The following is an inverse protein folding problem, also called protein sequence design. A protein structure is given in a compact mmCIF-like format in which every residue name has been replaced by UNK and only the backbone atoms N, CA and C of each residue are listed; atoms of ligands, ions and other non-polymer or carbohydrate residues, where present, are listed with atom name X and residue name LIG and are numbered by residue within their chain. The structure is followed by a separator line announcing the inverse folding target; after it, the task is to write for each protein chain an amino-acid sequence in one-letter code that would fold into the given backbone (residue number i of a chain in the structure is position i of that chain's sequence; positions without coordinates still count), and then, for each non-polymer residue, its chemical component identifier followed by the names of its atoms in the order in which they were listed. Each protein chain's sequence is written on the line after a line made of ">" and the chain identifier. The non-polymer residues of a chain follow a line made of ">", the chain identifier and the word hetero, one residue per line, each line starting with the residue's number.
data_IF_137095488126
#
_entry.id   IF_137095488126
#
_cell.length_a   1.000
_cell.length_b   1.000
_cell.length_c   1.000
_cell.angle_alpha   90.00
_cell.angle_beta   90.00
_cell.angle_gamma   90.00
#
_symmetry.space_group_name_H-M   'P 1'
#
loop_
_entity.id
_entity.type
_entity.pdbx_description
1 polymer ?
#
# COMPACT_ATOMS: atom_id res chain seq x y z
N UNK A 1 -44.99 -48.61 -29.85
CA UNK A 1 -44.55 -47.25 -30.29
C UNK A 1 -44.06 -47.19 -28.91
N UNK A 2 -43.12 -46.02 -28.86
CA UNK A 2 -41.99 -45.00 -28.24
C UNK A 2 -43.10 -43.84 -27.70
N UNK A 3 -42.14 -43.47 -26.63
CA UNK A 3 -41.53 -43.30 -25.73
C UNK A 3 -41.57 -43.13 -24.54
N UNK A 4 -40.68 -43.03 -23.50
CA UNK A 4 -40.61 -42.78 -21.82
C UNK A 4 -40.42 -40.80 -21.77
N UNK A 5 -40.93 -40.95 -20.27
CA UNK A 5 -40.83 -40.01 -20.08
C UNK A 5 -39.77 -39.41 -18.84
N UNK A 6 -38.68 -38.64 -19.19
CA UNK A 6 -37.27 -38.76 -18.21
C UNK A 6 -37.15 -36.95 -18.72
N UNK A 7 -37.01 -36.67 -17.52
CA UNK A 7 -36.07 -35.32 -16.89
C UNK A 7 -36.72 -33.81 -17.28
N UNK A 8 -37.13 -33.16 -16.15
CA UNK A 8 -37.56 -31.87 -15.68
C UNK A 8 -37.06 -31.35 -14.16
N UNK A 9 -36.67 -31.97 -13.44
CA UNK A 9 -35.92 -31.64 -12.18
C UNK A 9 -34.36 -30.98 -12.55
N UNK A 10 -33.49 -31.86 -13.59
CA UNK A 10 -32.33 -31.33 -13.82
C UNK A 10 -31.85 -30.48 -14.48
N UNK A 11 -33.03 -29.65 -15.26
CA UNK A 11 -32.80 -28.31 -15.80
C UNK A 11 -32.64 -27.38 -15.37
N UNK A 12 -33.60 -27.31 -14.06
CA UNK A 12 -34.04 -25.97 -13.20
C UNK A 12 -32.30 -25.82 -12.44
N UNK A 13 -32.15 -26.96 -12.18
CA UNK A 13 -30.95 -26.70 -11.11
C UNK A 13 -29.72 -26.41 -12.01
N UNK A 14 -29.23 -26.75 -13.15
CA UNK A 14 -27.97 -26.39 -13.80
C UNK A 14 -28.40 -25.35 -14.80
N UNK A 15 -29.43 -24.43 -15.00
CA UNK A 15 -29.43 -22.61 -14.42
C UNK A 15 -29.59 -21.83 -13.48
N UNK A 16 -29.44 -22.64 -12.15
CA UNK A 16 -28.57 -22.00 -11.42
C UNK A 16 -27.57 -21.93 -10.76
N UNK A 17 -26.83 -23.04 -11.29
CA UNK A 17 -25.06 -23.26 -11.63
C UNK A 17 -24.57 -22.65 -12.37
N UNK A 18 -25.38 -22.30 -13.17
CA UNK A 18 -24.65 -21.08 -13.99
C UNK A 18 -25.07 -19.88 -13.89
N UNK A 19 -26.31 -19.33 -12.93
CA UNK A 19 -25.85 -18.42 -12.11
C UNK A 19 -25.31 -18.03 -11.07
N UNK A 20 -24.81 -18.89 -10.50
CA UNK A 20 -23.85 -19.15 -9.82
C UNK A 20 -22.71 -19.72 -10.07
N UNK A 21 -21.94 -19.28 -11.02
CA UNK A 21 -20.78 -18.97 -11.73
C UNK A 21 -20.26 -17.83 -11.02
N UNK A 22 -19.20 -18.28 -9.92
CA UNK A 22 -18.33 -17.40 -9.36
C UNK A 22 -18.38 -16.43 -9.27
N UNK A 23 -19.24 -14.88 -9.64
CA UNK A 23 -18.73 -13.86 -9.78
C UNK A 23 -17.45 -13.99 -9.23
N UNK A 24 -16.43 -12.95 -9.90
CA UNK A 24 -15.23 -12.89 -9.09
C UNK A 24 -15.20 -11.81 -7.86
N UNK A 25 -14.89 -12.52 -6.67
CA UNK A 25 -15.31 -11.74 -5.44
C UNK A 25 -14.95 -10.41 -5.77
N UNK A 26 -15.77 -9.63 -6.28
CA UNK A 26 -15.53 -8.14 -6.40
C UNK A 26 -15.82 -7.06 -5.38
N UNK A 27 -15.07 -6.29 -4.67
CA UNK A 27 -14.50 -5.85 -3.97
C UNK A 27 -15.99 -4.93 -3.84
N UNK A 28 -16.10 -4.25 -2.21
CA UNK A 28 -17.29 -3.22 -2.25
C UNK A 28 -16.72 -2.65 -1.59
N UNK A 29 -17.59 -1.21 -1.68
CA UNK A 29 -17.50 0.08 -0.97
C UNK A 29 -17.67 -0.48 0.76
N UNK A 30 -16.96 -0.48 1.28
CA UNK A 30 -17.34 -0.20 2.98
C UNK A 30 -18.48 0.81 3.50
N UNK A 31 -18.55 2.00 2.68
CA UNK A 31 -20.19 2.50 3.03
C UNK A 31 -21.13 2.49 2.27
N UNK A 32 -20.97 2.66 1.19
CA UNK A 32 -22.27 2.06 0.41
C UNK A 32 -22.32 0.94 -0.65
N UNK A 33 -21.43 -0.06 0.02
CA UNK A 33 -21.51 -1.57 -0.65
C UNK A 33 -21.68 -1.48 -2.14
N UNK A 34 -21.27 -0.43 -3.13
CA UNK A 34 -21.03 -0.43 -4.63
C UNK A 34 -19.92 -1.38 -4.83
N UNK A 35 -20.31 -1.83 -6.02
CA UNK A 35 -19.28 -3.14 -6.80
C UNK A 35 -18.12 -2.25 -6.90
N UNK A 36 -16.49 -2.30 -6.56
CA UNK A 36 -15.36 -1.51 -6.81
C UNK A 36 -14.39 -2.02 -7.84
N UNK A 37 -13.96 -0.91 -8.64
CA UNK A 37 -13.00 -1.50 -9.44
C UNK A 37 -11.69 -1.67 -9.15
N UNK A 38 -10.71 -3.03 -9.72
CA UNK A 38 -9.73 -3.87 -9.71
C UNK A 38 -8.43 -2.17 -8.87
N UNK A 39 -9.17 -0.90 -9.29
CA UNK A 39 -8.10 0.15 -8.97
C UNK A 39 -9.33 0.96 -8.23
N UNK A 40 -9.77 1.29 -7.11
CA UNK A 40 -10.61 2.26 -5.91
C UNK A 40 -9.96 2.73 -5.29
N UNK A 41 -10.60 3.99 -4.27
CA UNK A 41 -9.66 4.63 -3.45
C UNK A 41 -9.73 4.10 -2.08
N UNK A 42 -9.19 4.43 -0.97
CA UNK A 42 -9.06 3.95 0.19
C UNK A 42 -8.82 5.00 1.05
N UNK A 43 -10.10 5.06 2.14
CA UNK A 43 -10.12 5.81 3.15
C UNK A 43 -8.89 4.65 4.37
N UNK A 44 -8.38 5.76 5.07
CA UNK A 44 -7.57 5.20 6.16
C UNK A 44 -8.55 5.97 8.08
N UNK A 45 -8.37 5.08 9.12
CA UNK A 45 -8.77 5.63 10.22
C UNK A 45 -7.46 5.81 10.59
N UNK A 46 -6.94 6.86 11.06
CA UNK A 46 -5.67 6.65 11.84
C UNK A 46 -5.72 5.82 13.42
N UNK A 47 -6.96 5.72 13.72
CA UNK A 47 -6.92 5.44 15.45
C UNK A 47 -7.11 3.79 15.00
N UNK A 48 -7.51 3.31 14.16
CA UNK A 48 -6.97 1.74 14.09
C UNK A 48 -6.30 1.54 13.19
N UNK A 49 -5.69 2.07 12.33
CA UNK A 49 -5.02 1.87 11.38
C UNK A 49 -5.83 0.94 10.22
N UNK A 50 -6.56 1.09 9.85
CA UNK A 50 -6.83 0.49 8.94
C UNK A 50 -7.94 1.21 8.03
N UNK A 51 -7.40 0.21 6.45
CA UNK A 51 -7.91 0.70 5.80
C UNK A 51 -9.30 0.60 5.05
N UNK A 52 -10.09 1.33 4.42
CA UNK A 52 -11.18 0.77 4.10
C UNK A 52 -11.46 1.20 2.31
N UNK A 53 -11.89 0.23 2.01
CA UNK A 53 -11.88 0.11 0.39
C UNK A 53 -13.40 1.26 -0.23
N UNK A 54 -13.35 2.03 -0.92
CA UNK A 54 -14.19 3.16 -0.92
C UNK A 54 -14.14 3.34 -2.79
N UNK A 55 -15.61 3.78 -2.99
CA UNK A 55 -15.66 4.21 -4.14
C UNK A 55 -15.25 5.35 -4.36
N UNK A 56 -15.02 6.04 -5.44
CA UNK A 56 -14.77 7.44 -5.80
C UNK A 56 -15.61 8.52 -5.36
N UNK A 57 -17.33 8.57 -5.51
CA UNK A 57 -18.20 9.43 -4.64
C UNK A 57 -17.53 9.78 -3.20
N UNK A 58 -18.24 8.22 -2.47
CA UNK A 58 -17.98 7.90 -1.52
C UNK A 58 -16.38 8.74 -0.68
N UNK A 59 -15.53 8.16 -1.11
CA UNK A 59 -13.61 8.69 -1.37
C UNK A 59 -13.96 10.72 -1.27
N UNK A 60 -14.48 11.30 -1.87
CA UNK A 60 -14.56 12.65 -1.87
C UNK A 60 -14.98 13.24 -0.91
N UNK A 61 -16.19 12.54 -0.11
CA UNK A 61 -16.68 13.14 0.94
C UNK A 61 -15.70 13.57 2.16
N UNK A 62 -14.81 12.79 1.94
CA UNK A 62 -13.27 12.60 2.95
C UNK A 62 -12.11 13.52 2.66
N UNK A 63 -12.57 14.83 1.40
CA UNK A 63 -11.21 15.92 1.49
C UNK A 63 -10.88 16.45 2.27
N UNK A 64 -9.44 16.75 2.09
CA UNK A 64 -8.63 17.55 3.13
C UNK A 64 -9.51 18.50 4.00
N UNK A 65 -9.32 18.83 5.21
CA UNK A 65 -9.86 19.76 5.83
C UNK A 65 -11.24 19.52 6.84
N UNK A 66 -11.32 18.71 6.89
CA UNK A 66 -12.73 18.16 8.06
C UNK A 66 -12.28 17.46 9.04
N UNK A 67 -12.68 17.67 10.20
CA UNK A 67 -12.03 16.67 11.21
C UNK A 67 -13.16 15.26 11.45
N UNK A 68 -13.25 14.52 10.32
CA UNK A 68 -13.38 12.94 9.90
C UNK A 68 -12.72 12.35 10.37
N UNK A 69 -13.31 11.17 11.03
CA UNK A 69 -12.23 10.18 11.68
C UNK A 69 -11.88 9.14 10.60
N UNK A 70 -12.10 9.60 9.53
CA UNK A 70 -11.00 9.20 8.36
C UNK A 70 -10.90 9.66 7.74
N UNK A 71 -9.40 9.65 7.04
CA UNK A 71 -8.37 10.50 6.06
C UNK A 71 -8.38 9.51 4.82
N UNK A 72 -8.50 10.51 3.89
CA UNK A 72 -8.60 10.09 2.44
C UNK A 72 -7.08 9.99 1.96
N UNK A 73 -6.80 8.85 1.36
CA UNK A 73 -5.68 8.24 1.47
C UNK A 73 -4.72 8.70 -0.68
N UNK A 74 -3.96 9.55 -0.59
CA UNK A 74 -3.49 10.59 -1.72
C UNK A 74 -3.23 9.29 -2.95
N UNK A 75 -3.34 9.49 -4.21
CA UNK A 75 -2.96 8.57 -5.32
C UNK A 75 -1.49 8.72 -5.38
N UNK A 76 -1.31 10.02 -5.38
CA UNK A 76 0.07 10.84 -6.26
C UNK A 76 1.51 9.49 -5.43
N UNK A 77 2.50 9.14 -6.65
CA UNK A 77 3.64 8.60 -6.22
C UNK A 77 4.84 9.44 -6.83
N UNK A 78 5.84 9.83 -5.92
CA UNK A 78 6.78 10.46 -5.87
C UNK A 78 8.11 9.73 -6.15
N UNK A 79 8.97 9.49 -6.94
CA UNK A 79 9.93 9.28 -6.89
C UNK A 79 11.32 10.02 -6.09
N UNK A 80 12.26 9.99 -5.54
CA UNK A 80 13.08 10.77 -5.08
C UNK A 80 13.99 10.69 -5.28
N UNK A 81 14.58 11.48 -6.31
CA UNK A 81 15.69 11.24 -7.23
C UNK A 81 17.50 11.48 -7.08
N UNK A 82 16.80 12.69 -6.05
CA UNK A 82 18.15 13.49 -5.17
C UNK A 82 18.10 13.01 -3.88
N UNK A 83 17.58 11.55 -3.33
CA UNK A 83 17.49 11.32 -2.08
C UNK A 83 18.80 10.69 -1.28
N UNK A 84 18.93 11.81 -0.22
CA UNK A 84 19.82 11.04 0.32
C UNK A 84 20.00 10.58 1.85
N UNK A 85 20.76 9.26 1.67
CA UNK A 85 20.39 7.96 2.73
C UNK A 85 21.44 7.68 3.47
N UNK A 86 22.59 8.09 3.97
CA UNK A 86 23.67 6.90 4.19
C UNK A 86 23.62 6.35 4.76
N UNK A 87 24.65 5.12 4.83
CA UNK A 87 25.01 4.17 5.39
C UNK A 87 24.64 4.35 7.04
N UNK A 88 25.71 5.19 7.56
CA UNK A 88 25.31 5.80 8.71
C UNK A 88 24.13 6.03 9.15
N UNK A 89 23.07 7.34 8.45
CA UNK A 89 22.18 7.00 8.69
C UNK A 89 21.04 5.81 8.89
N UNK A 90 20.93 5.81 8.30
CA UNK A 90 20.27 4.50 7.61
C UNK A 90 20.89 3.30 9.31
N UNK A 91 21.86 2.97 9.40
CA UNK A 91 22.24 2.22 10.42
C UNK A 91 21.20 2.95 12.32
N UNK A 92 21.42 4.42 12.12
CA UNK A 92 20.63 4.86 13.34
C UNK A 92 19.19 4.42 13.18
N UNK A 93 18.51 4.44 11.76
CA UNK A 93 17.34 4.50 12.14
C UNK A 93 16.58 2.70 12.59
N UNK A 94 17.70 1.94 13.14
CA UNK A 94 18.04 0.57 13.68
C UNK A 94 16.90 -0.56 12.98
N UNK A 95 16.92 0.25 11.49
CA UNK A 95 16.26 -1.30 10.48
C UNK A 95 17.06 -2.10 9.93
N UNK A 96 16.16 -3.42 10.33
CA UNK A 96 16.96 -4.72 9.93
C UNK A 96 17.47 -5.32 9.03
N UNK A 97 16.59 -4.68 8.27
CA UNK A 97 16.58 -4.95 6.83
C UNK A 97 15.91 -4.03 5.55
N UNK A 98 17.05 -4.10 4.16
CA UNK A 98 16.87 -3.14 3.48
C UNK A 98 15.49 -2.99 3.04
N UNK A 99 14.39 -3.25 3.14
CA UNK A 99 12.94 -2.79 2.54
C UNK A 99 12.42 -2.62 4.16
N UNK A 100 11.81 -1.09 3.75
CA UNK A 100 10.86 -0.83 4.77
C UNK A 100 10.47 0.61 3.98
N UNK A 101 8.82 0.80 4.88
CA UNK A 101 8.14 2.05 4.56
C UNK A 101 8.34 2.57 6.05
N UNK A 102 8.20 4.17 6.21
CA UNK A 102 8.71 4.97 7.55
C UNK A 102 7.14 6.28 7.44
N UNK A 103 6.22 6.22 8.24
CA UNK A 103 5.32 6.93 8.23
C UNK A 103 5.02 8.05 9.59
N UNK A 104 4.61 8.89 9.29
CA UNK A 104 4.41 9.84 10.80
C UNK A 104 2.63 9.21 11.21
N UNK A 105 2.55 9.15 12.03
CA UNK A 105 1.07 8.60 13.22
C UNK A 105 0.85 9.90 13.82
N UNK A 106 -0.19 10.48 13.47
CA UNK A 106 -0.80 11.50 14.11
C UNK A 106 -1.38 11.27 14.78
N UNK A 107 -2.23 10.02 15.57
CA UNK A 107 -2.43 9.57 16.62
C UNK A 107 -1.67 9.03 17.65
N UNK A 108 -0.38 8.94 17.71
CA UNK A 108 0.49 8.45 18.34
C UNK A 108 1.81 9.61 18.60
N UNK A 109 1.59 10.61 17.63
CA UNK A 109 2.90 11.38 17.46
C UNK A 109 4.04 11.25 17.47
N UNK A 110 4.31 9.81 16.75
CA UNK A 110 5.55 9.17 16.64
C UNK A 110 5.29 8.59 14.62
N UNK A 111 6.83 8.40 14.68
CA UNK A 111 7.60 7.98 13.04
C UNK A 111 7.30 6.26 13.82
N UNK A 112 7.00 5.56 12.50
CA UNK A 112 6.84 4.09 12.59
C UNK A 112 7.52 3.51 11.58
N UNK A 113 8.50 3.02 11.39
CA UNK A 113 9.30 2.46 10.34
C UNK A 113 8.47 0.66 10.61
N UNK A 114 8.17 0.63 9.18
CA UNK A 114 7.55 -0.96 9.21
C UNK A 114 8.02 -1.93 8.03
N UNK A 115 8.64 -3.30 8.35
CA UNK A 115 9.25 -3.86 7.18
C UNK A 115 8.37 -5.19 7.16
N UNK A 116 7.75 -5.34 5.20
CA UNK A 116 7.22 -6.18 5.03
C UNK A 116 8.07 -7.84 5.61
N UNK A 117 7.01 -8.78 6.27
CA UNK A 117 7.21 -9.76 6.31
C UNK A 117 6.72 -11.01 5.76
N UNK A 118 7.21 -12.41 5.64
CA UNK A 118 6.02 -13.01 5.17
C UNK A 118 5.02 -13.49 6.31
N UNK A 119 5.40 -13.15 7.57
CA UNK A 119 4.44 -13.34 8.47
C UNK A 119 3.73 -11.97 8.76
N UNK A 120 3.65 -11.06 8.01
CA UNK A 120 2.85 -10.21 8.36
C UNK A 120 3.91 -8.47 8.33
N UNK A 121 3.90 -7.56 9.02
CA UNK A 121 3.99 -6.38 8.68
C UNK A 121 4.83 -6.19 9.96
N UNK A 122 6.11 -6.03 10.04
CA UNK A 122 6.31 -5.62 11.45
C UNK A 122 6.90 -4.42 11.95
N UNK A 123 6.47 -3.70 12.83
CA UNK A 123 6.71 -2.60 12.77
C UNK A 123 7.95 -1.88 14.07
N UNK A 124 8.35 -0.76 13.78
CA UNK A 124 9.54 -0.75 15.38
C UNK A 124 8.89 1.19 15.08
N UNK A 125 9.05 1.90 16.37
CA UNK A 125 8.86 3.28 16.38
C UNK A 125 10.07 3.65 16.69
N UNK A 126 10.31 4.39 15.24
CA UNK A 126 11.63 5.25 15.65
C UNK A 126 12.35 6.20 16.22
N UNK A 127 13.57 6.16 16.43
CA UNK A 127 14.11 7.44 17.44
C UNK A 127 13.77 8.62 16.44
N UNK A 128 13.25 9.70 17.19
CA UNK A 128 13.09 10.87 16.44
C UNK A 128 14.15 12.13 16.22
N UNK A 129 15.38 11.84 16.75
CA UNK A 129 16.61 12.51 16.54
C UNK A 129 17.11 11.63 15.05
N UNK A 130 17.07 10.49 14.64
CA UNK A 130 17.80 9.86 14.13
C UNK A 130 16.82 10.13 12.57
N UNK A 131 15.83 9.71 13.08
CA UNK A 131 14.69 10.63 11.80
C UNK A 131 14.97 11.94 11.75
N UNK A 132 14.74 12.94 12.11
CA UNK A 132 14.89 14.20 11.95
C UNK A 132 15.97 14.63 11.05
N UNK A 133 17.50 13.89 11.86
CA UNK A 133 18.54 13.66 10.71
C UNK A 133 18.56 13.37 8.94
N UNK A 134 17.34 12.17 8.93
CA UNK A 134 17.01 11.85 7.59
C UNK A 134 16.57 13.34 6.50
N UNK A 135 15.35 13.88 7.68
CA UNK A 135 14.38 15.03 7.18
C UNK A 135 15.28 15.78 6.82
N UNK A 136 16.41 16.37 7.61
CA UNK A 136 17.29 17.83 6.89
C UNK A 136 17.89 17.36 6.07
N UNK A 137 18.46 16.41 5.44
CA UNK A 137 19.01 16.30 4.33
C UNK A 137 18.02 15.77 3.36
N UNK A 138 16.87 15.63 3.51
CA UNK A 138 15.52 15.25 2.58
C UNK A 138 14.56 16.34 3.03
N UNK A 139 14.13 17.40 2.43
CA UNK A 139 13.52 18.53 2.77
C UNK A 139 11.60 17.87 2.16
N UNK A 140 11.93 17.16 1.41
CA UNK A 140 10.37 17.05 0.67
C UNK A 140 9.83 15.68 2.12
N UNK A 141 10.70 14.79 3.18
CA UNK A 141 9.80 14.33 3.68
C UNK A 141 9.10 14.86 5.02
N UNK A 142 9.12 16.64 5.13
CA UNK A 142 8.62 17.22 6.20
C UNK A 142 7.03 17.95 5.52
N UNK A 143 6.89 17.37 4.30
CA UNK A 143 5.92 17.05 3.17
C UNK A 143 5.14 16.11 3.21
N UNK A 144 5.31 14.54 3.98
CA UNK A 144 4.71 13.72 4.01
C UNK A 144 3.46 14.36 4.95
N UNK A 145 1.93 13.81 4.49
CA UNK A 145 0.76 13.87 4.78
C UNK A 145 0.82 12.69 5.93
N UNK A 146 0.57 12.91 7.37
CA UNK A 146 0.24 12.41 8.61
C UNK A 146 -0.75 11.36 7.98
N UNK A 147 -0.37 10.01 8.72
CA UNK A 147 -1.09 8.82 8.32
C UNK A 147 -1.19 8.14 7.20
N UNK A 148 -1.32 9.00 5.76
CA UNK A 148 -1.88 8.15 4.53
C UNK A 148 -0.81 8.41 3.50
N UNK A 149 0.26 8.82 3.81
CA UNK A 149 1.68 8.94 2.63
C UNK A 149 2.68 8.37 3.83
N UNK A 150 3.69 7.64 3.14
CA UNK A 150 5.21 7.18 3.64
C UNK A 150 6.45 7.34 3.04
N UNK A 151 7.22 7.30 3.31
CA UNK A 151 8.60 7.21 2.71
C UNK A 151 8.63 5.56 2.65
N UNK A 152 8.99 5.24 0.96
CA UNK A 152 8.89 3.58 1.12
C UNK A 152 10.60 3.50 0.74
N UNK A 153 11.25 2.71 1.18
CA UNK A 153 12.68 2.31 0.99
C UNK A 153 12.92 0.71 0.31
N UNK A 154 13.55 1.01 -0.49
CA UNK A 154 14.24 -0.90 -1.00
C UNK A 154 15.54 -0.18 -1.66
N UNK A 155 16.49 -1.02 -0.28
CA UNK A 155 17.66 -1.39 -0.72
C UNK A 155 18.71 -2.21 -0.62
N UNK A 156 17.55 -3.16 -1.10
CA UNK A 156 17.72 -5.01 -1.29
C UNK A 156 18.70 -5.06 -2.63
N UNK A 157 19.78 -5.73 -2.30
CA UNK A 157 20.46 -6.19 -3.33
C UNK A 157 21.40 -5.51 -4.47
N UNK A 158 21.30 -4.21 -3.56
CA UNK A 158 22.43 -3.02 -4.25
C UNK A 158 21.55 -2.19 -4.86
N UNK A 159 19.80 -1.99 -4.74
CA UNK A 159 19.01 -0.91 -4.42
C UNK A 159 18.96 0.46 -4.11
N UNK A 160 18.75 1.34 -4.59
CA UNK A 160 18.87 2.88 -4.11
C UNK A 160 17.55 3.11 -4.74
N UNK A 161 16.33 2.82 -4.17
CA UNK A 161 14.98 3.22 -4.54
C UNK A 161 14.17 3.54 -3.56
N UNK A 162 13.48 4.73 -3.49
CA UNK A 162 13.06 6.08 -2.74
C UNK A 162 12.15 6.52 -2.88
N UNK A 163 10.77 6.42 -2.74
CA UNK A 163 9.63 7.23 -2.79
C UNK A 163 9.17 7.50 -2.31
N UNK A 164 8.40 9.14 -2.34
CA UNK A 164 6.82 9.24 -1.16
C UNK A 164 5.75 8.57 -2.33
N UNK A 165 4.99 7.53 -1.08
CA UNK A 165 3.97 7.00 -1.85
C UNK A 165 2.72 7.03 -0.86
N UNK A 166 1.73 6.78 -1.10
CA UNK A 166 0.24 6.41 -0.36
C UNK A 166 0.19 5.49 0.37
N UNK A 167 0.58 5.23 1.52
CA UNK A 167 0.18 3.86 2.52
C UNK A 167 -0.21 3.24 2.12
N UNK A 168 -1.69 2.94 1.23
CA UNK A 168 -1.98 1.65 0.70
C UNK A 168 -1.00 0.99 0.09
N UNK A 169 -0.56 1.74 -1.09
CA UNK A 169 0.79 0.83 -1.99
C UNK A 169 2.25 0.10 -0.80
N UNK A 170 2.05 1.17 0.24
CA UNK A 170 2.89 -0.32 1.22
C UNK A 170 2.44 -1.11 1.47
N UNK A 171 1.25 -0.90 2.09
CA UNK A 171 0.21 -2.52 2.69
C UNK A 171 -0.20 -3.18 1.57
N UNK A 172 -0.12 -2.94 0.27
CA UNK A 172 -0.08 -3.48 -0.94
C UNK A 172 1.20 -4.38 -1.24
N UNK A 173 2.47 -3.83 -1.16
CA UNK A 173 3.64 -4.46 -0.95
C UNK A 173 4.23 -5.42 0.20
N UNK A 174 3.38 -5.04 1.34
CA UNK A 174 3.66 -6.22 2.74
C UNK A 174 2.18 -7.47 1.87
N UNK A 175 1.61 -7.79 1.26
CA UNK A 175 0.49 -8.30 0.78
C UNK A 175 1.02 -9.32 -0.27
N UNK A 176 1.99 -8.35 -0.95
CA UNK A 176 2.86 -9.21 -1.85
C UNK A 176 3.78 -10.45 -1.58
N UNK A 177 4.27 -9.62 -0.30
CA UNK A 177 5.79 -10.35 0.11
C UNK A 177 4.81 -11.57 1.23
N UNK A 178 3.90 -11.10 2.02
CA UNK A 178 3.46 -12.43 2.71
C UNK A 178 2.59 -13.43 1.72
N UNK A 179 2.14 -13.15 0.43
CA UNK A 179 1.71 -14.20 -0.46
C UNK A 179 3.16 -14.92 -1.68
N UNK A 180 3.76 -14.13 -1.41
CA UNK A 180 4.70 -14.98 -2.26
C UNK A 180 6.32 -15.45 -1.99
N UNK A 181 6.22 -14.75 -0.61
CA UNK A 181 7.55 -14.73 -0.23
C UNK A 181 7.76 -16.64 0.18
N UNK A 182 8.66 -17.40 -0.11
CA UNK A 182 8.85 -18.46 0.15
C UNK A 182 10.45 -19.14 1.26
N UNK A 183 10.47 -19.39 2.11
CA UNK A 183 11.70 -19.91 2.75
C UNK A 183 12.48 -18.33 3.44
N UNK A 184 13.97 -18.94 3.87
CA UNK A 184 14.87 -17.99 4.40
C UNK A 184 15.02 -16.63 3.10
N UNK A 185 15.38 -16.78 1.98
CA UNK A 185 16.04 -15.68 0.87
C UNK A 185 14.72 -15.26 0.01
N UNK A 186 13.73 -15.71 0.32
CA UNK A 186 12.18 -15.15 -0.17
C UNK A 186 12.02 -15.94 -1.72
N UNK A 187 12.96 -16.70 -2.28
CA UNK A 187 12.61 -17.37 -3.79
C UNK A 187 12.76 -16.22 -4.64
N UNK A 188 12.73 -16.75 -6.25
CA UNK A 188 12.87 -16.16 -7.07
C UNK A 188 11.32 -15.71 -7.55
N UNK A 189 10.29 -16.10 -7.55
CA UNK A 189 8.67 -15.83 -7.68
C UNK A 189 9.01 -14.84 -6.51
N UNK A 190 9.41 -14.86 -5.47
CA UNK A 190 9.03 -13.40 -4.40
C UNK A 190 9.66 -12.23 -4.90
N UNK A 191 11.43 -12.21 -5.62
CA UNK A 191 11.89 -11.48 -5.86
C UNK A 191 11.18 -10.45 -7.02
N UNK A 192 10.73 -11.71 -8.30
CA UNK A 192 10.46 -11.01 -9.00
C UNK A 192 9.05 -10.17 -8.80
N UNK A 193 8.39 -10.17 -8.44
CA UNK A 193 7.09 -9.31 -7.79
C UNK A 193 7.11 -7.83 -7.36
N UNK A 194 8.46 -8.41 -5.94
CA UNK A 194 8.92 -6.98 -5.42
C UNK A 194 9.82 -5.99 -6.70
N UNK A 195 10.43 -6.70 -7.56
CA UNK A 195 10.60 -6.13 -8.32
C UNK A 195 10.03 -5.45 -9.89
N UNK A 196 8.64 -6.15 -10.06
CA UNK A 196 7.91 -5.67 -10.80
C UNK A 196 6.78 -4.44 -10.50
N UNK A 197 6.39 -4.70 -8.74
CA UNK A 197 6.26 -3.45 -7.82
C UNK A 197 7.01 -2.36 -7.76
N UNK A 198 8.50 -2.26 -7.80
CA UNK A 198 9.12 -1.40 -7.84
C UNK A 198 8.96 -0.75 -9.17
N UNK A 199 8.88 -1.43 -10.29
CA UNK A 199 8.84 -1.10 -11.57
C UNK A 199 7.73 -0.36 -11.99
N UNK A 200 6.75 -0.77 -11.53
CA UNK A 200 5.45 0.05 -11.57
C UNK A 200 4.77 1.21 -10.38
N UNK A 201 5.84 1.15 -9.80
CA UNK A 201 5.77 2.28 -8.89
C UNK A 201 6.55 3.87 -10.12
N UNK A 202 7.79 3.08 -10.30
CA UNK A 202 8.53 4.60 -11.20
C UNK A 202 7.37 4.58 -12.32
N UNK A 203 6.62 3.90 -13.23
CA UNK A 203 6.31 4.20 -14.36
C UNK A 203 5.16 4.66 -14.52
N UNK A 204 4.53 4.76 -12.70
CA UNK A 204 3.30 5.85 -12.22
C UNK A 204 4.11 7.00 -11.51
N UNK A 205 5.35 7.10 -11.34
CA UNK A 205 5.49 8.21 -9.98
C UNK A 205 5.95 9.25 -11.26
N UNK A 206 5.14 10.56 -10.58
CA UNK A 206 5.60 11.77 -10.96
C UNK A 206 7.24 12.29 -10.58
N UNK A 207 7.81 13.08 -11.41
CA UNK A 207 9.31 13.37 -10.94
C UNK A 207 9.04 14.71 -10.60
N UNK A 208 9.21 14.59 -9.06
CA UNK A 208 9.57 15.83 -8.45
C UNK A 208 10.57 16.64 -9.16
N UNK A 209 9.87 17.65 -9.33
CA UNK A 209 10.84 18.66 -9.83
C UNK A 209 11.02 19.51 -8.38
N UNK A 210 11.96 19.76 -7.55
CA UNK A 210 11.61 20.74 -6.25
C UNK A 210 11.44 22.26 -6.96
N UNK A 211 10.52 22.99 -7.23
CA UNK A 211 10.14 24.45 -6.94
C UNK A 211 11.50 25.02 -7.10
N UNK A 212 12.26 26.08 -7.45
CA UNK A 212 13.27 26.29 -7.25
C UNK A 212 12.90 27.54 -6.26
N UNK A 213 13.31 27.83 -4.88
CA UNK A 213 13.33 28.75 -3.74
C UNK A 213 12.73 29.87 -4.60
N UNK A 214 11.70 30.80 -3.92
CA UNK A 214 11.60 32.27 -4.28
C UNK A 214 11.42 32.24 -2.74
#
# INVERSE_FOLDING_TARGET
>A
MNPRATGSTARGLASLRELAAKQPDRERCDLCSAVLAERHQHLLDPRSRRLLCACDPCAILFASGGETKYRRVPRDIRRLHSFNLTGQAWNSLGIPIGLAFIYFSSGSRQVFAVYPSPAGPTESELDSEAWNEVVADNPVLARLAPDVEALLINRMNGAQEYFCVPLDECYRLTGLVRKYWRGFSGGDEGWAQINDFFRSLNERSSRYEPAPYA
#
